data_IF_521589799131
#
_entry.id   IF_521589799131
#
_cell.length_a   1.000
_cell.length_b   1.000
_cell.length_c   1.000
_cell.angle_alpha   90.00
_cell.angle_beta   90.00
_cell.angle_gamma   90.00
#
_symmetry.space_group_name_H-M   'P 1'
#
loop_
_entity.id
_entity.type
_entity.pdbx_description
1 polymer ?
#
# COMPACT_ATOMS: atom_id res chain seq x y z
N UNK A 1 15.52 4.66 13.33
CA UNK A 1 14.02 5.16 14.20
C UNK A 1 13.36 5.21 12.57
N UNK A 2 12.18 3.75 13.37
CA UNK A 2 11.15 4.26 12.01
C UNK A 2 10.13 5.52 12.59
N UNK A 3 9.93 6.61 11.40
CA UNK A 3 8.95 7.21 12.20
C UNK A 3 8.01 7.11 11.25
N UNK A 4 6.85 6.46 12.42
CA UNK A 4 5.31 6.44 11.59
C UNK A 4 5.00 7.59 11.20
N UNK A 5 4.28 7.69 9.85
CA UNK A 5 3.29 8.95 10.19
C UNK A 5 2.44 8.77 10.77
N UNK A 6 2.46 9.97 11.61
CA UNK A 6 1.35 10.58 12.65
C UNK A 6 0.51 11.14 11.95
N UNK A 7 -0.84 10.76 11.83
CA UNK A 7 -1.66 11.16 11.11
C UNK A 7 -2.32 12.56 11.69
N UNK A 8 -1.80 13.09 12.80
CA UNK A 8 -1.94 14.14 14.00
C UNK A 8 -1.23 14.78 13.00
N UNK A 9 -0.39 15.59 12.54
CA UNK A 9 -0.08 16.72 12.10
C UNK A 9 -0.28 16.65 10.06
N UNK A 10 -0.60 15.51 9.80
CA UNK A 10 -0.61 15.26 7.76
C UNK A 10 -1.78 16.48 7.71
N UNK A 11 -3.07 15.67 7.99
CA UNK A 11 -3.85 16.22 8.10
C UNK A 11 -4.08 17.43 7.92
N UNK A 12 -3.85 18.48 8.79
CA UNK A 12 -3.95 19.82 9.01
C UNK A 12 -3.01 21.12 7.90
N UNK A 13 -1.64 20.01 7.55
CA UNK A 13 -0.60 20.16 6.67
C UNK A 13 -1.65 20.56 4.88
N UNK A 14 -2.44 19.67 4.62
CA UNK A 14 -2.65 19.06 3.69
C UNK A 14 -4.30 20.27 3.52
N UNK A 15 -4.92 20.30 4.66
CA UNK A 15 -6.05 21.05 4.92
C UNK A 15 -5.57 22.98 4.10
N UNK A 16 -4.36 23.13 4.74
CA UNK A 16 -4.14 24.68 4.60
C UNK A 16 -3.19 24.40 2.75
N UNK A 17 -2.82 23.44 2.50
CA UNK A 17 -2.91 23.40 0.82
C UNK A 17 -4.21 23.11 0.12
N UNK A 18 -5.55 22.61 0.77
CA UNK A 18 -6.28 22.45 0.05
C UNK A 18 -6.85 23.80 0.33
N UNK A 19 -6.97 24.48 0.73
CA UNK A 19 -7.54 26.23 1.09
C UNK A 19 -7.29 27.09 0.22
N UNK A 20 -5.12 27.17 0.56
CA UNK A 20 -4.76 27.80 -0.78
C UNK A 20 -4.92 27.78 -2.15
N UNK A 21 -5.22 26.23 -2.49
CA UNK A 21 -5.83 25.84 -3.98
C UNK A 21 -6.91 26.55 -4.23
N UNK A 22 -8.10 26.10 -3.31
CA UNK A 22 -9.55 26.85 -3.24
C UNK A 22 -8.96 28.46 -3.34
N UNK A 23 -8.24 28.96 -2.74
CA UNK A 23 -8.01 30.62 -2.71
C UNK A 23 -7.53 30.87 -4.06
N UNK A 24 -6.81 30.36 -4.88
CA UNK A 24 -6.03 30.14 -6.05
C UNK A 24 -7.03 29.45 -7.63
N UNK A 25 -8.46 29.28 -7.33
CA UNK A 25 -9.11 28.91 -8.11
C UNK A 25 -8.58 27.60 -8.73
N UNK A 26 -7.60 27.01 -8.06
CA UNK A 26 -7.92 25.21 -8.56
C UNK A 26 -8.96 24.72 -7.87
N UNK A 27 -9.34 24.86 -6.50
CA UNK A 27 -10.42 23.85 -6.66
C UNK A 27 -11.84 24.60 -6.51
N UNK A 28 -12.61 23.97 -5.98
CA UNK A 28 -14.05 25.03 -5.94
C UNK A 28 -15.18 24.15 -4.97
N UNK A 29 -15.94 25.01 -4.14
CA UNK A 29 -16.69 24.76 -3.02
C UNK A 29 -17.46 24.72 -3.47
N UNK A 30 -18.71 23.97 -3.00
CA UNK A 30 -19.95 23.44 -3.01
C UNK A 30 -21.10 24.00 -2.34
N UNK A 31 -22.49 24.18 -2.30
CA UNK A 31 -23.50 24.82 -1.34
C UNK A 31 -23.52 24.14 0.22
N UNK A 32 -22.77 22.71 0.16
CA UNK A 32 -23.09 21.76 1.39
C UNK A 32 -21.75 22.61 2.14
N UNK A 33 -20.56 23.15 1.93
CA UNK A 33 -19.39 23.58 2.00
C UNK A 33 -18.24 22.81 1.84
N UNK A 34 -18.43 21.86 1.53
CA UNK A 34 -17.51 20.99 0.45
C UNK A 34 -16.48 21.32 -0.61
N UNK A 35 -15.41 21.04 -0.22
CA UNK A 35 -14.08 21.49 -1.45
C UNK A 35 -13.90 20.51 -2.23
N UNK A 36 -13.84 20.61 -3.42
CA UNK A 36 -13.67 19.66 -4.65
C UNK A 36 -12.61 20.09 -5.68
N UNK A 37 -12.06 19.09 -5.98
CA UNK A 37 -10.93 19.42 -7.63
C UNK A 37 -11.82 18.79 -8.96
N UNK A 38 -11.96 19.54 -9.83
CA UNK A 38 -12.45 19.24 -11.46
C UNK A 38 -11.39 18.78 -11.94
N UNK A 39 -10.97 17.42 -11.60
CA UNK A 39 -10.26 16.77 -12.84
C UNK A 39 -11.10 16.01 -14.44
N UNK A 40 -12.15 16.54 -14.37
CA UNK A 40 -12.68 16.25 -15.73
C UNK A 40 -11.66 16.28 -17.20
N UNK A 41 -10.68 17.56 -17.04
CA UNK A 41 -9.79 18.16 -18.01
C UNK A 41 -8.43 16.56 -18.22
N UNK A 42 -8.71 16.07 -17.15
CA UNK A 42 -7.79 14.74 -16.90
C UNK A 42 -8.51 13.27 -17.52
N UNK A 43 -9.74 13.40 -17.85
CA UNK A 43 -10.83 12.41 -17.99
C UNK A 43 -10.52 11.72 -16.70
N UNK A 44 -10.69 12.64 -15.45
CA UNK A 44 -11.46 12.06 -14.31
C UNK A 44 -12.70 12.41 -13.62
N UNK A 45 -13.52 12.09 -12.85
CA UNK A 45 -14.15 12.42 -11.86
C UNK A 45 -13.86 13.39 -10.93
N UNK A 46 -15.14 14.46 -10.72
CA UNK A 46 -14.84 15.26 -9.65
C UNK A 46 -13.91 14.49 -8.54
N UNK A 47 -13.17 15.61 -7.61
CA UNK A 47 -12.32 14.47 -6.08
C UNK A 47 -12.99 15.29 -4.97
N UNK A 48 -13.50 14.98 -4.19
CA UNK A 48 -13.94 15.63 -2.99
C UNK A 48 -12.54 15.79 -2.07
N UNK A 49 -12.48 16.78 -1.50
CA UNK A 49 -10.92 17.06 -0.70
C UNK A 49 -11.18 17.81 0.93
N UNK A 50 -12.25 18.32 0.94
CA UNK A 50 -12.40 18.66 2.52
C UNK A 50 -14.16 18.36 2.34
N UNK A 51 -14.57 17.46 3.27
CA UNK A 51 -16.29 17.91 3.80
C UNK A 51 -17.21 18.90 4.00
N UNK A 52 -17.82 19.10 4.06
CA UNK A 52 -18.97 20.43 4.61
C UNK A 52 -18.65 20.69 5.58
N UNK A 53 -18.73 19.67 6.81
CA UNK A 53 -18.01 20.35 8.32
C UNK A 53 -16.41 21.02 8.10
N UNK A 54 -15.69 20.73 6.95
CA UNK A 54 -14.16 21.07 6.94
C UNK A 54 -13.33 19.97 7.38
N UNK A 55 -13.93 18.48 7.34
CA UNK A 55 -13.15 17.66 7.82
C UNK A 55 -12.04 17.08 6.77
N UNK A 56 -11.26 16.66 6.69
CA UNK A 56 -10.33 16.06 5.87
C UNK A 56 -10.86 14.76 5.42
N UNK A 57 -10.84 14.16 4.22
CA UNK A 57 -10.53 12.83 3.61
C UNK A 57 -8.92 12.61 3.46
N UNK A 58 -8.81 10.98 3.10
CA UNK A 58 -7.58 10.41 2.64
C UNK A 58 -6.55 11.01 1.77
N UNK A 59 -7.59 11.75 0.84
CA UNK A 59 -6.75 12.44 0.02
C UNK A 59 -5.99 13.96 0.24
N UNK A 60 -6.99 14.60 1.16
CA UNK A 60 -6.44 15.63 1.98
C UNK A 60 -4.82 15.43 2.60
N UNK A 61 -5.14 13.96 3.51
CA UNK A 61 -4.28 13.73 4.51
C UNK A 61 -3.28 12.91 3.51
N UNK A 62 -2.84 12.58 2.67
CA UNK A 62 -1.96 12.21 1.26
C UNK A 62 -1.12 13.23 1.11
N UNK A 63 -1.88 14.52 0.32
CA UNK A 63 -1.06 15.89 0.22
C UNK A 63 -0.67 16.07 1.05
N UNK A 64 -0.94 16.07 2.49
CA UNK A 64 0.14 16.78 3.55
C UNK A 64 0.87 15.80 4.12
N UNK A 65 0.94 14.54 4.11
CA UNK A 65 1.84 13.93 4.06
C UNK A 65 3.42 14.10 2.90
N UNK A 66 2.76 14.05 1.50
CA UNK A 66 3.84 14.48 0.50
C UNK A 66 4.62 15.61 0.84
N UNK A 67 3.51 16.86 1.59
CA UNK A 67 4.25 17.94 1.69
C UNK A 67 5.12 18.01 2.52
N UNK A 68 5.24 16.73 3.97
CA UNK A 68 6.23 17.13 4.78
C UNK A 68 7.36 16.43 4.33
N UNK A 69 7.21 15.10 3.87
CA UNK A 69 7.97 14.07 3.25
C UNK A 69 9.15 15.10 2.78
N UNK A 70 8.51 15.64 1.54
CA UNK A 70 9.66 16.36 0.64
C UNK A 70 10.19 17.93 1.40
N UNK A 71 9.78 18.15 2.29
CA UNK A 71 10.20 18.86 3.18
C UNK A 71 11.07 18.62 4.32
N UNK A 72 10.95 17.16 5.09
CA UNK A 72 11.65 16.88 6.25
C UNK A 72 13.27 16.60 5.58
N UNK A 73 13.15 15.80 4.43
CA UNK A 73 14.06 14.74 3.58
C UNK A 73 14.57 15.47 2.40
N UNK A 74 15.72 15.37 2.10
CA UNK A 74 16.37 15.40 0.89
C UNK A 74 16.04 14.53 -0.15
N UNK A 75 15.06 14.48 -0.69
CA UNK A 75 14.42 13.09 -1.26
C UNK A 75 14.33 13.92 -2.98
N UNK A 76 14.69 12.59 -3.80
CA UNK A 76 14.09 13.28 -5.49
C UNK A 76 12.83 12.40 -5.66
N UNK A 77 12.44 11.25 -5.04
CA UNK A 77 11.30 10.34 -5.45
C UNK A 77 10.92 9.70 -4.18
N UNK A 78 9.37 9.82 -4.46
CA UNK A 78 8.59 9.09 -2.70
C UNK A 78 7.97 7.63 -3.50
N UNK A 79 8.16 6.74 -2.92
CA UNK A 79 7.64 5.68 -4.00
C UNK A 79 6.75 4.93 -2.49
N UNK A 80 5.48 4.98 -3.13
CA UNK A 80 4.16 4.21 -2.35
C UNK A 80 4.19 2.98 -2.88
N UNK A 81 4.59 1.46 -2.09
CA UNK A 81 4.39 0.44 -1.72
C UNK A 81 2.66 0.11 -1.76
N UNK A 82 2.09 -0.08 -2.35
CA UNK A 82 0.57 -0.33 -2.22
C UNK A 82 -0.14 -1.06 -2.87
N UNK A 83 -1.20 -1.83 -2.77
CA UNK A 83 -1.98 -2.62 -3.45
C UNK A 83 -2.16 -1.98 -4.92
N UNK A 84 -2.59 -2.67 -6.15
CA UNK A 84 -3.51 -1.95 -7.52
C UNK A 84 -4.71 -1.60 -7.36
N UNK A 85 -5.13 -1.60 -6.18
CA UNK A 85 -6.89 -1.17 -5.88
C UNK A 85 -6.91 0.17 -5.50
N UNK A 86 -5.39 0.74 -5.24
CA UNK A 86 -5.17 2.06 -4.92
C UNK A 86 -4.71 3.00 -6.03
N UNK A 87 -4.72 2.34 -7.42
CA UNK A 87 -4.02 3.03 -8.67
C UNK A 87 -4.69 4.37 -8.94
N UNK A 88 -6.03 4.41 -8.79
CA UNK A 88 -6.96 5.68 -8.87
C UNK A 88 -6.69 6.79 -7.86
N UNK A 89 -6.86 6.20 -6.53
CA UNK A 89 -6.05 7.34 -5.89
C UNK A 89 -4.55 7.95 -5.77
N UNK A 90 -3.56 7.36 -6.61
CA UNK A 90 -2.17 7.32 -6.64
C UNK A 90 -2.27 8.57 -7.80
N UNK A 91 -2.69 8.14 -8.79
CA UNK A 91 -2.97 9.01 -10.08
C UNK A 91 -3.66 10.73 -9.96
N UNK A 92 -4.54 10.37 -8.83
CA UNK A 92 -5.47 11.69 -8.45
C UNK A 92 -4.55 11.97 -7.90
N UNK A 93 -3.53 11.63 -6.74
CA UNK A 93 -2.63 12.35 -5.41
C UNK A 93 -1.75 13.01 -6.45
N UNK A 94 -1.00 12.51 -7.61
CA UNK A 94 0.20 13.13 -8.15
C UNK A 94 -0.85 14.15 -9.26
N UNK A 95 -1.53 14.38 -9.42
CA UNK A 95 -2.33 15.28 -10.28
C UNK A 95 -2.37 16.53 -9.30
N UNK A 96 -2.62 16.23 -8.35
CA UNK A 96 -3.28 17.44 -7.30
C UNK A 96 -2.27 18.04 -6.73
N UNK A 97 -0.94 17.20 -6.77
CA UNK A 97 0.05 17.94 -6.27
C UNK A 97 0.98 19.19 -6.99
N UNK A 98 0.76 18.34 -8.49
CA UNK A 98 1.03 19.31 -9.57
C UNK A 98 -0.06 20.64 -9.87
N UNK A 99 -0.92 20.63 -9.95
CA UNK A 99 -1.87 21.32 -9.74
C UNK A 99 -1.97 22.55 -8.96
N UNK A 100 -1.36 21.72 -7.30
CA UNK A 100 -0.77 22.87 -5.84
C UNK A 100 0.57 23.79 -6.09
N UNK A 101 1.40 23.35 -7.46
CA UNK A 101 2.29 23.95 -7.78
C UNK A 101 3.35 22.97 -6.88
N UNK A 102 3.80 22.23 -6.46
CA UNK A 102 4.68 21.28 -6.44
C UNK A 102 5.67 21.00 -7.19
N UNK A 103 6.92 21.10 -7.45
CA UNK A 103 7.81 20.73 -8.73
C UNK A 103 8.26 19.66 -8.60
N UNK A 104 7.78 18.91 -7.19
CA UNK A 104 8.07 17.39 -6.95
C UNK A 104 6.89 16.78 -7.29
N UNK A 105 5.63 17.08 -7.41
CA UNK A 105 4.54 16.50 -7.55
C UNK A 105 4.70 15.03 -8.50
N UNK A 106 5.21 15.11 -9.75
CA UNK A 106 5.18 14.14 -10.51
C UNK A 106 6.17 13.31 -9.85
N UNK A 107 7.13 13.36 -8.93
CA UNK A 107 7.90 12.24 -8.66
C UNK A 107 7.79 11.28 -7.51
N UNK A 108 6.16 11.34 -7.50
CA UNK A 108 5.50 10.18 -6.86
C UNK A 108 5.76 9.09 -7.93
N UNK A 109 5.85 7.96 -7.16
CA UNK A 109 5.99 6.58 -7.81
C UNK A 109 5.13 5.72 -7.48
N UNK A 110 3.69 5.06 -7.35
CA UNK A 110 3.13 3.94 -7.08
C UNK A 110 3.73 2.92 -7.89
N UNK A 111 4.37 1.81 -6.57
CA UNK A 111 4.91 0.95 -6.87
C UNK A 111 4.01 -0.03 -6.55
N UNK A 112 2.96 -0.20 -7.66
CA UNK A 112 1.62 -1.37 -7.08
C UNK A 112 2.03 -2.28 -7.45
N UNK A 113 1.20 -2.62 -6.67
CA UNK A 113 1.40 -4.80 -6.70
C UNK A 113 -0.15 -5.01 -6.69
N UNK A 114 -0.42 -6.75 -7.41
CA UNK A 114 -1.54 -7.01 -7.54
C UNK A 114 -1.74 -8.09 -6.31
N UNK A 115 -2.91 -8.31 -5.72
CA UNK A 115 -3.79 -8.90 -4.65
C UNK A 115 -3.35 -10.10 -4.52
N UNK A 116 -3.09 -10.50 -3.42
CA UNK A 116 -2.98 -12.04 -3.07
C UNK A 116 -4.08 -12.77 -2.89
N UNK A 117 -5.30 -13.19 -3.51
CA UNK A 117 -6.60 -13.58 -3.37
C UNK A 117 -6.56 -15.23 -2.67
N UNK A 118 -7.39 -16.15 -2.06
CA UNK A 118 -8.02 -17.22 -1.47
C UNK A 118 -8.69 -18.48 -2.83
N UNK A 119 -8.50 -18.88 -3.02
CA UNK A 119 -9.58 -19.55 -3.70
C UNK A 119 -11.17 -19.36 -4.20
N UNK A 120 -11.48 -18.88 -2.43
CA UNK A 120 -12.44 -18.22 -2.02
C UNK A 120 -13.16 -17.15 -2.46
N UNK A 121 -12.25 -16.14 -2.97
CA UNK A 121 -12.06 -14.78 -2.98
C UNK A 121 -11.13 -13.76 -1.75
N UNK A 122 -11.37 -12.86 -2.49
CA UNK A 122 -10.45 -11.46 -1.94
C UNK A 122 -10.57 -11.77 -0.09
N UNK A 123 -9.66 -11.69 0.59
CA UNK A 123 -8.76 -11.58 2.09
C UNK A 123 -9.70 -10.56 2.51
N UNK A 124 -10.65 -10.84 3.93
CA UNK A 124 -11.27 -9.53 4.28
C UNK A 124 -11.35 -9.71 5.50
N UNK A 125 -10.50 -8.45 6.09
CA UNK A 125 -10.10 -8.80 7.67
C UNK A 125 -11.51 -8.83 8.51
N UNK A 126 -12.30 -7.48 8.47
CA UNK A 126 -13.96 -7.91 8.60
C UNK A 126 -14.66 -8.77 8.81
N UNK A 127 -14.05 -9.62 7.91
CA UNK A 127 -15.02 -10.86 7.73
C UNK A 127 -14.65 -12.16 8.21
N UNK A 128 -13.01 -12.10 8.97
CA UNK A 128 -12.23 -13.29 9.25
C UNK A 128 -11.83 -14.07 8.52
N UNK A 129 -12.11 -13.50 7.17
CA UNK A 129 -10.90 -14.52 6.30
C UNK A 129 -9.69 -14.60 5.57
N UNK A 130 -8.84 -13.88 6.79
CA UNK A 130 -7.67 -13.36 6.57
C UNK A 130 -6.52 -15.19 7.09
N UNK A 131 -5.45 -15.21 6.08
CA UNK A 131 -4.66 -15.66 6.23
C UNK A 131 -3.21 -15.15 6.95
N UNK A 132 -2.88 -15.14 8.14
CA UNK A 132 -2.11 -14.73 8.84
C UNK A 132 -0.67 -15.07 8.41
N UNK A 133 0.77 -14.18 7.95
CA UNK A 133 1.78 -14.55 7.43
C UNK A 133 2.35 -15.52 8.24
N UNK A 134 2.49 -15.15 9.85
CA UNK A 134 3.22 -16.12 10.40
C UNK A 134 3.24 -17.13 10.36
N UNK A 135 1.66 -17.72 10.76
CA UNK A 135 1.01 -19.14 10.79
C UNK A 135 0.82 -19.37 9.32
N UNK A 136 1.20 -19.18 8.03
CA UNK A 136 1.45 -19.33 6.95
C UNK A 136 2.99 -20.20 6.75
N UNK A 137 4.20 -18.99 7.32
CA UNK A 137 5.50 -19.71 7.28
C UNK A 137 5.65 -20.62 8.15
N UNK A 138 4.90 -20.83 9.31
CA UNK A 138 5.31 -21.73 10.24
C UNK A 138 4.51 -23.17 9.50
N UNK A 139 3.42 -23.06 8.74
CA UNK A 139 2.36 -24.46 8.19
C UNK A 139 4.13 -24.92 7.28
N UNK A 140 4.09 -23.70 6.53
CA UNK A 140 5.25 -24.07 5.25
C UNK A 140 6.54 -24.73 5.75
N UNK A 141 7.19 -23.86 6.57
CA UNK A 141 8.79 -24.90 7.70
C UNK A 141 7.86 -26.10 8.03
N UNK A 142 6.73 -26.31 8.53
CA UNK A 142 5.78 -27.53 9.12
C UNK A 142 5.94 -28.69 7.96
N UNK A 143 5.59 -28.04 6.54
CA UNK A 143 5.37 -28.98 5.44
C UNK A 143 6.58 -29.89 5.35
N UNK A 144 7.50 -28.67 4.79
CA UNK A 144 8.74 -28.77 4.57
C UNK A 144 9.58 -29.88 5.41
N UNK A 145 9.46 -29.75 6.77
CA UNK A 145 10.48 -30.82 7.48
C UNK A 145 10.00 -32.22 7.33
N UNK A 146 8.44 -32.40 7.64
CA UNK A 146 7.99 -33.55 7.35
C UNK A 146 8.08 -34.66 5.98
N UNK A 147 7.92 -33.46 4.72
CA UNK A 147 8.28 -33.85 3.62
C UNK A 147 9.74 -34.33 3.49
N UNK A 148 10.64 -33.46 3.90
CA UNK A 148 12.27 -33.91 4.07
C UNK A 148 12.34 -34.97 4.64
N UNK A 149 11.87 -35.61 5.87
CA UNK A 149 11.62 -36.49 6.90
C UNK A 149 11.56 -37.93 5.93
N UNK A 150 9.91 -37.76 5.29
CA UNK A 150 9.59 -38.95 4.60
C UNK A 150 10.56 -39.09 3.70
N UNK A 151 11.38 -38.47 2.50
CA UNK A 151 11.92 -38.47 2.35
C UNK A 151 13.58 -38.96 2.14
N UNK A 152 13.87 -39.05 3.49
CA UNK A 152 14.64 -39.67 4.44
C UNK A 152 16.08 -38.95 4.02
N UNK A 153 15.53 -37.35 3.52
CA UNK A 153 16.64 -36.55 3.68
C UNK A 153 17.16 -35.78 4.99
N UNK A 154 17.00 -35.77 5.89
CA UNK A 154 17.09 -35.58 7.12
C UNK A 154 17.92 -36.56 7.98
N UNK A 155 18.05 -37.61 7.60
CA UNK A 155 18.94 -38.52 7.95
C UNK A 155 20.28 -38.34 8.57
N UNK A 156 20.56 -38.65 9.93
CA UNK A 156 21.76 -38.50 10.18
C UNK A 156 22.28 -36.96 10.49
N UNK A 157 21.09 -36.25 10.72
CA UNK A 157 21.19 -34.68 11.40
C UNK A 157 20.60 -34.35 12.24
N UNK A 158 21.39 -33.44 13.16
CA UNK A 158 20.55 -33.18 14.26
C UNK A 158 19.41 -32.87 14.29
N UNK A 159 18.75 -32.27 15.60
CA UNK A 159 17.45 -31.45 14.95
C UNK A 159 17.67 -29.94 14.81
N UNK A 160 18.19 -29.57 15.43
CA UNK A 160 18.82 -27.93 14.97
C UNK A 160 19.10 -27.70 13.33
N UNK A 161 19.86 -28.93 12.99
CA UNK A 161 20.02 -28.54 11.39
C UNK A 161 18.92 -29.07 10.69
N UNK A 162 18.34 -30.42 10.97
CA UNK A 162 16.84 -30.35 10.21
C UNK A 162 15.98 -29.31 10.56
N UNK A 163 15.84 -28.45 11.72
CA UNK A 163 14.98 -27.35 11.50
C UNK A 163 15.14 -25.78 10.81
N UNK A 164 16.50 -26.07 10.52
CA UNK A 164 17.13 -24.59 9.39
C UNK A 164 16.88 -25.01 8.22
N UNK A 165 17.13 -26.25 8.00
CA UNK A 165 16.95 -26.79 6.62
C UNK A 165 15.43 -26.64 6.56
N UNK A 166 14.35 -27.35 6.98
CA UNK A 166 13.31 -27.13 7.04
C UNK A 166 13.04 -25.80 7.02
N UNK A 167 13.07 -24.80 7.54
CA UNK A 167 13.14 -23.30 7.72
C UNK A 167 13.72 -22.51 6.37
N UNK A 168 14.74 -23.32 5.64
CA UNK A 168 15.32 -22.47 4.45
C UNK A 168 14.25 -23.11 3.52
N UNK A 169 14.04 -24.45 3.47
CA UNK A 169 12.77 -24.62 1.95
C UNK A 169 11.59 -24.15 1.88
N UNK A 170 10.95 -24.56 3.38
CA UNK A 170 9.80 -23.83 3.29
C UNK A 170 9.72 -22.14 3.41
N UNK A 171 10.28 -21.54 3.49
CA UNK A 171 10.49 -20.41 3.55
C UNK A 171 10.91 -19.90 1.95
N UNK A 172 12.03 -20.84 1.44
CA UNK A 172 12.24 -20.65 -0.19
C UNK A 172 11.45 -21.02 -1.16
N UNK A 173 10.33 -21.89 -0.30
CA UNK A 173 9.27 -22.53 -1.41
C UNK A 173 8.20 -21.62 -1.79
N UNK A 174 7.94 -20.55 -0.55
CA UNK A 174 7.09 -20.15 -0.57
C UNK A 174 7.32 -18.93 -1.15
N UNK A 175 8.22 -17.88 -1.02
CA UNK A 175 9.06 -16.73 -1.71
C UNK A 175 9.18 -17.38 -2.91
N UNK A 176 9.29 -18.23 -3.67
CA UNK A 176 9.64 -18.77 -5.02
C UNK A 176 8.46 -18.48 -5.31
N UNK A 177 7.07 -19.27 -4.91
CA UNK A 177 5.34 -19.26 -4.89
C UNK A 177 5.35 -18.11 -5.45
N UNK A 178 5.41 -16.98 -4.75
CA UNK A 178 4.83 -15.77 -4.51
C UNK A 178 5.60 -14.51 -5.83
N UNK A 179 6.65 -14.79 -6.19
CA UNK A 179 7.91 -13.71 -6.77
C UNK A 179 8.08 -14.68 -8.45
N UNK A 180 7.55 -15.59 -8.04
CA UNK A 180 6.94 -16.45 -10.00
C UNK A 180 6.23 -15.61 -10.96
N UNK A 181 4.97 -14.70 -9.85
CA UNK A 181 3.83 -13.98 -10.21
C UNK A 181 4.35 -12.17 -11.47
N UNK A 182 4.28 -12.00 -11.84
CA UNK A 182 4.04 -10.62 -12.39
C UNK A 182 4.00 -9.22 -10.89
N UNK A 183 4.67 -8.76 -10.26
CA UNK A 183 4.19 -8.30 -9.13
C UNK A 183 3.00 -7.64 -9.35
N UNK A 184 2.66 -7.12 -10.36
CA UNK A 184 1.26 -6.17 -10.36
C UNK A 184 0.23 -7.31 -10.93
N UNK A 185 0.57 -8.41 -11.24
CA UNK A 185 -0.74 -9.26 -11.49
C UNK A 185 -0.78 -10.03 -10.33
N UNK A 186 -2.52 -9.69 -10.04
CA UNK A 186 -3.34 -10.74 -8.65
C UNK A 186 -3.01 -12.14 -9.03
N UNK A 187 -3.15 -12.88 -7.86
CA UNK A 187 -2.45 -14.28 -7.61
C UNK A 187 -3.72 -15.05 -6.73
N UNK A 188 -3.93 -15.60 -7.28
CA UNK A 188 -4.30 -16.87 -6.09
C UNK A 188 -3.61 -17.80 -4.85
N UNK A 189 -3.86 -17.84 -4.32
CA UNK A 189 -2.73 -18.58 -3.18
C UNK A 189 -3.45 -19.57 -2.76
N UNK A 190 -3.23 -20.42 -3.12
CA UNK A 190 -3.90 -22.16 -2.41
C UNK A 190 -2.86 -22.48 -1.29
N UNK A 191 -3.01 -22.55 0.23
CA UNK A 191 -2.46 -22.59 1.10
C UNK A 191 -2.75 -24.28 1.51
N UNK A 192 -3.51 -25.20 0.59
CA UNK A 192 -3.58 -26.66 0.75
C UNK A 192 -3.03 -27.39 -0.84
#
# INVERSE_FOLDING_TARGET
QRQMCIRDSTYLEGKEKVMEGLEKGFFFKKEDGSVWADLTAEGLDHKLLLRGDGTSVYMTQDIGTAKLRFADYPIDKMIYVVGNEQNYHFQVLSILLDKLGFEWGKSLVHFSYGMVELPEGKMKSREGTVVDADDLMEEMIATAKETSQELGKLDGLTQEEADDIARIVGLGALKYFILKVDARKNMTFNPK
#
